data_IF_838690207212
#
_entry.id   IF_838690207212
#
_cell.length_a   1.000
_cell.length_b   1.000
_cell.length_c   1.000
_cell.angle_alpha   90.00
_cell.angle_beta   90.00
_cell.angle_gamma   90.00
#
_symmetry.space_group_name_H-M   'P 1'
#
loop_
_entity.id
_entity.type
_entity.pdbx_description
1 polymer ?
#
# COMPACT_ATOMS: atom_id res chain seq x y z
N UNK A 1 14.71 7.87 6.84
CA UNK A 1 16.39 7.37 5.98
C UNK A 1 16.09 7.46 4.53
N UNK A 2 14.86 5.84 4.13
CA UNK A 2 14.76 5.53 3.14
C UNK A 2 14.65 6.48 1.88
N UNK A 3 13.44 7.30 2.25
CA UNK A 3 12.68 8.39 0.99
C UNK A 3 13.84 9.49 1.17
N UNK A 4 15.04 9.62 2.13
CA UNK A 4 15.73 10.61 2.08
C UNK A 4 16.85 10.37 1.14
N UNK A 5 16.96 9.26 0.84
CA UNK A 5 17.75 8.40 -0.14
C UNK A 5 17.75 8.12 -1.69
N UNK A 6 16.21 8.48 -1.54
CA UNK A 6 15.57 8.09 -2.88
C UNK A 6 15.51 9.18 -3.43
N UNK A 7 15.18 9.84 -5.20
CA UNK A 7 15.04 10.97 -5.91
C UNK A 7 13.56 11.38 -5.50
N UNK A 8 13.06 11.15 -4.45
CA UNK A 8 11.79 11.31 -4.04
C UNK A 8 11.24 12.99 -4.64
N UNK A 9 12.36 13.78 -4.39
CA UNK A 9 12.37 15.50 -4.65
C UNK A 9 12.35 15.35 -6.30
N UNK A 10 12.01 14.62 -7.13
CA UNK A 10 12.48 15.24 -8.71
C UNK A 10 10.97 15.27 -9.20
N UNK A 11 9.77 14.69 -8.76
CA UNK A 11 8.14 14.85 -9.07
C UNK A 11 7.33 15.89 -9.35
N UNK A 12 7.33 15.45 -7.72
CA UNK A 12 6.20 16.41 -7.03
C UNK A 12 6.84 17.00 -5.96
N UNK A 13 8.13 18.02 -5.68
CA UNK A 13 8.67 18.49 -4.74
C UNK A 13 8.25 19.92 -5.27
N UNK A 14 8.56 20.69 -4.43
CA UNK A 14 8.88 22.38 -4.47
C UNK A 14 9.96 22.49 -5.07
N UNK A 15 11.32 21.83 -5.24
CA UNK A 15 12.25 21.91 -6.07
C UNK A 15 11.99 21.62 -7.56
N UNK A 16 11.25 20.39 -7.91
CA UNK A 16 10.99 20.28 -8.81
C UNK A 16 9.45 21.02 -9.20
N UNK A 17 8.76 21.70 -9.15
CA UNK A 17 8.25 22.88 -9.20
C UNK A 17 8.69 24.77 -9.61
N UNK A 18 9.86 24.85 -8.50
CA UNK A 18 10.71 25.72 -8.70
C UNK A 18 11.77 25.77 -10.52
N UNK A 19 12.20 24.63 -10.41
CA UNK A 19 13.08 23.60 -11.91
C UNK A 19 12.19 23.73 -12.64
N UNK A 20 10.95 23.86 -13.22
CA UNK A 20 9.33 23.61 -13.94
C UNK A 20 9.66 25.40 -14.78
N UNK A 21 9.96 26.25 -14.15
CA UNK A 21 10.09 27.57 -13.66
C UNK A 21 11.74 28.16 -14.83
N UNK A 22 12.46 26.73 -14.66
CA UNK A 22 13.45 27.34 -15.23
C UNK A 22 14.15 27.10 -16.58
N UNK A 23 15.18 27.65 -17.17
CA UNK A 23 15.07 27.43 -18.12
C UNK A 23 16.17 25.99 -18.99
N UNK A 24 15.71 25.01 -18.17
CA UNK A 24 16.31 23.56 -18.45
C UNK A 24 15.19 22.68 -18.00
N UNK A 25 14.18 22.97 -18.48
CA UNK A 25 13.07 21.78 -18.07
C UNK A 25 13.08 20.23 -18.71
N UNK A 26 13.60 19.91 -19.28
CA UNK A 26 14.30 18.35 -19.43
C UNK A 26 14.63 17.61 -18.61
N UNK A 27 15.57 18.34 -17.41
CA UNK A 27 16.19 17.60 -16.71
C UNK A 27 14.93 17.11 -15.24
N UNK A 28 14.11 17.76 -15.80
CA UNK A 28 12.97 17.98 -14.13
C UNK A 28 11.46 17.61 -14.77
N UNK A 29 11.82 16.94 -15.89
CA UNK A 29 10.41 16.05 -16.92
C UNK A 29 9.87 14.95 -16.33
N UNK A 30 8.75 14.88 -15.97
CA UNK A 30 8.07 13.51 -15.41
C UNK A 30 7.99 12.65 -15.69
N UNK A 31 8.82 12.46 -17.39
CA UNK A 31 9.44 11.24 -18.30
C UNK A 31 10.86 10.56 -17.99
N UNK A 32 11.78 11.40 -17.51
CA UNK A 32 13.29 11.22 -17.68
C UNK A 32 13.76 10.20 -15.98
N UNK A 33 12.91 9.90 -15.29
CA UNK A 33 13.22 9.48 -13.85
C UNK A 33 11.97 8.83 -13.25
N UNK A 34 10.80 8.12 -14.03
CA UNK A 34 10.38 7.10 -13.60
C UNK A 34 11.05 5.45 -12.26
N UNK A 35 11.86 5.27 -13.52
CA UNK A 35 12.41 4.50 -13.29
C UNK A 35 13.70 4.12 -12.12
N UNK A 36 14.32 5.28 -11.59
CA UNK A 36 15.23 5.49 -10.84
C UNK A 36 14.46 5.13 -9.30
N UNK A 37 13.42 5.84 -9.07
CA UNK A 37 12.66 5.96 -7.69
C UNK A 37 12.13 4.86 -7.30
N UNK A 38 11.89 3.79 -8.77
CA UNK A 38 11.03 2.32 -8.03
C UNK A 38 11.60 1.29 -6.95
N UNK A 39 13.16 1.36 -7.36
CA UNK A 39 13.64 0.96 -6.18
C UNK A 39 13.44 0.96 -4.66
N UNK A 40 13.62 2.32 -4.07
CA UNK A 40 12.97 2.79 -3.07
C UNK A 40 11.32 2.47 -2.52
N UNK A 41 10.96 2.51 -3.60
CA UNK A 41 9.25 1.85 -3.16
C UNK A 41 9.29 0.30 -3.03
N UNK A 42 9.62 -0.43 -4.32
CA UNK A 42 9.73 -1.47 -3.65
C UNK A 42 10.45 -2.22 -2.26
N UNK A 43 11.80 -1.26 -2.11
CA UNK A 43 12.29 -1.81 -0.73
C UNK A 43 11.23 -1.69 0.26
N UNK A 44 10.68 -0.03 0.38
CA UNK A 44 10.02 -0.52 1.42
C UNK A 44 8.63 -1.57 1.70
N UNK A 45 7.75 -1.55 0.48
CA UNK A 45 6.95 -2.75 -0.10
C UNK A 45 7.37 -4.23 0.89
N UNK A 46 8.86 -4.30 -0.03
CA UNK A 46 9.27 -5.68 1.17
C UNK A 46 9.77 -5.58 2.29
N UNK A 47 10.48 -4.49 2.89
CA UNK A 47 10.29 -4.37 4.30
C UNK A 47 8.91 -4.08 5.05
N UNK A 48 7.75 -3.99 4.42
CA UNK A 48 6.81 -4.41 5.16
C UNK A 48 5.94 -5.40 4.74
N UNK A 49 5.87 -5.93 3.88
CA UNK A 49 5.86 -7.66 3.93
C UNK A 49 6.49 -8.63 4.79
N UNK A 50 7.92 -8.44 4.78
CA UNK A 50 8.71 -8.86 5.99
C UNK A 50 8.32 -8.57 7.04
N UNK A 51 7.67 -7.41 7.41
CA UNK A 51 7.71 -7.16 9.14
C UNK A 51 6.73 -8.05 9.24
N UNK A 52 5.42 -8.04 8.49
CA UNK A 52 4.21 -9.19 8.62
C UNK A 52 4.37 -10.44 8.46
N UNK A 53 4.89 -10.69 7.73
CA UNK A 53 5.75 -12.20 7.37
C UNK A 53 6.28 -12.85 9.22
N UNK A 54 7.28 -11.69 9.34
CA UNK A 54 7.97 -11.81 10.59
C UNK A 54 6.93 -11.98 12.33
N UNK A 55 6.09 -11.18 11.88
CA UNK A 55 4.96 -11.15 13.02
C UNK A 55 4.16 -12.56 13.02
N UNK A 56 3.62 -13.00 11.75
CA UNK A 56 3.32 -14.53 11.62
C UNK A 56 3.73 -15.30 11.70
N UNK A 57 4.83 -15.59 11.65
CA UNK A 57 6.09 -16.77 11.53
C UNK A 57 6.38 -17.07 13.28
N UNK A 58 6.50 -15.79 13.89
CA UNK A 58 6.54 -15.98 15.10
C UNK A 58 5.62 -16.14 15.99
N UNK A 59 4.34 -15.74 15.50
CA UNK A 59 3.32 -16.77 16.05
C UNK A 59 3.32 -17.79 16.38
N UNK A 60 3.59 -18.16 15.09
CA UNK A 60 3.41 -20.09 14.65
C UNK A 60 4.64 -20.66 14.91
N UNK A 61 5.74 -20.14 15.36
CA UNK A 61 6.74 -20.23 15.68
C UNK A 61 7.11 -20.80 17.55
N UNK A 62 6.22 -20.24 18.40
CA UNK A 62 6.20 -19.90 19.26
C UNK A 62 4.61 -20.63 19.74
N UNK A 63 3.61 -20.32 19.61
CA UNK A 63 2.54 -21.17 20.10
C UNK A 63 2.05 -21.71 19.02
N UNK A 64 2.58 -22.44 18.03
CA UNK A 64 2.11 -22.96 16.61
C UNK A 64 0.48 -23.07 16.58
N UNK A 65 -0.03 -24.02 16.23
CA UNK A 65 -1.17 -24.23 15.65
C UNK A 65 -2.38 -23.87 17.10
N UNK A 66 -1.49 -23.63 17.98
CA UNK A 66 -2.69 -23.34 19.75
C UNK A 66 -2.92 -22.09 19.48
N UNK A 67 -1.81 -20.98 18.93
CA UNK A 67 -2.64 -19.70 18.73
C UNK A 67 -3.46 -18.98 17.83
N UNK A 68 -4.13 -20.21 16.85
CA UNK A 68 -5.97 -20.36 16.19
C UNK A 68 -6.81 -20.80 17.02
N UNK A 69 -6.40 -21.50 17.86
CA UNK A 69 -7.36 -21.98 19.35
C UNK A 69 -8.54 -21.39 19.91
N UNK A 70 -8.54 -19.98 19.51
CA UNK A 70 -9.63 -18.99 20.04
C UNK A 70 -9.51 -18.71 21.69
N UNK A 71 -9.04 -19.19 21.98
CA UNK A 71 -8.25 -19.37 23.91
C UNK A 71 -7.62 -18.33 23.73
N UNK A 72 -6.39 -18.30 22.96
CA UNK A 72 -5.27 -16.99 22.97
C UNK A 72 -6.32 -15.89 22.63
N UNK A 73 -6.84 -15.90 21.41
CA UNK A 73 -7.80 -15.03 21.10
C UNK A 73 -9.15 -14.22 22.52
N UNK A 74 -9.29 -15.39 22.66
CA UNK A 74 -10.31 -14.89 23.97
C UNK A 74 -9.63 -14.01 24.85
N UNK A 75 -7.97 -14.91 25.33
CA UNK A 75 -7.53 -14.27 26.41
C UNK A 75 -7.06 -12.83 25.92
N UNK A 76 -6.05 -12.26 24.88
CA UNK A 76 -6.06 -11.01 24.46
C UNK A 76 -6.71 -10.07 24.66
N UNK A 77 -8.41 -10.21 24.25
CA UNK A 77 -9.26 -9.92 23.78
C UNK A 77 -9.70 -8.93 25.02
N UNK A 78 -10.14 -9.91 25.73
CA UNK A 78 -10.42 -10.36 27.39
C UNK A 78 -9.21 -9.20 28.42
N UNK A 79 -8.27 -9.09 28.26
CA UNK A 79 -7.45 -8.40 29.09
C UNK A 79 -7.72 -7.18 28.25
N UNK A 80 -7.51 -6.87 26.93
CA UNK A 80 -7.67 -5.45 26.47
C UNK A 80 -9.56 -4.75 26.73
N UNK A 81 -10.17 -5.76 26.92
CA UNK A 81 -11.55 -5.46 27.67
C UNK A 81 -11.49 -5.01 28.89
N UNK A 82 -10.86 -5.20 30.10
CA UNK A 82 -10.43 -4.92 31.16
C UNK A 82 -9.88 -3.51 31.21
N UNK A 83 -9.00 -3.37 30.31
CA UNK A 83 -8.25 -2.32 30.34
C UNK A 83 -8.90 -1.29 29.62
N UNK A 84 -9.56 -1.17 28.64
CA UNK A 84 -10.05 0.12 27.51
C UNK A 84 -11.35 -0.40 27.82
N UNK A 85 -12.16 -1.14 27.61
CA UNK A 85 -13.63 -0.94 27.86
C UNK A 85 -14.23 -1.24 27.20
N UNK A 86 -13.63 -1.92 25.76
CA UNK A 86 -14.24 -2.19 24.42
C UNK A 86 -15.56 -3.03 24.51
N UNK A 87 -17.01 -2.57 24.32
CA UNK A 87 -18.17 -3.54 24.40
C UNK A 87 -17.92 -4.04 22.55
N UNK A 88 -17.20 -4.10 21.87
CA UNK A 88 -17.02 -5.17 21.01
C UNK A 88 -15.97 -6.54 21.45
N UNK A 89 -15.34 -6.14 21.86
CA UNK A 89 -14.10 -7.47 22.75
C UNK A 89 -15.62 -7.62 23.71
N UNK A 90 -15.83 -7.35 24.23
CA UNK A 90 -16.94 -8.14 25.21
C UNK A 90 -17.66 -8.76 24.39
N UNK A 91 -18.07 -8.50 23.72
CA UNK A 91 -18.96 -9.32 22.40
C UNK A 91 -18.16 -10.37 21.70
N UNK A 92 -17.14 -9.96 21.40
CA UNK A 92 -16.23 -11.26 20.56
C UNK A 92 -15.98 -12.32 21.91
N UNK A 93 -15.32 -12.22 22.79
CA UNK A 93 -15.22 -13.01 23.80
C UNK A 93 -16.56 -14.03 23.72
N UNK A 94 -17.40 -13.39 23.52
CA UNK A 94 -18.80 -14.28 24.09
C UNK A 94 -19.16 -15.74 22.76
N UNK A 95 -18.38 -15.10 21.65
CA UNK A 95 -18.41 -15.79 20.47
C UNK A 95 -17.13 -16.89 20.25
N UNK A 96 -16.78 -18.44 20.69
CA UNK A 96 -15.47 -18.59 20.78
C UNK A 96 -15.12 -19.16 19.50
N UNK A 97 -16.49 -19.02 17.94
CA UNK A 97 -15.58 -19.51 17.36
C UNK A 97 -15.64 -18.26 16.26
N UNK A 98 -16.26 -17.32 16.54
CA UNK A 98 -15.77 -15.74 16.09
C UNK A 98 -13.88 -15.59 16.79
N UNK A 99 -13.86 -15.84 17.74
CA UNK A 99 -12.44 -16.51 18.30
C UNK A 99 -11.28 -17.16 17.37
N UNK A 100 -11.57 -17.93 17.32
CA UNK A 100 -10.91 -18.83 16.08
C UNK A 100 -10.80 -18.28 14.53
N UNK A 101 -11.80 -17.58 14.58
CA UNK A 101 -12.17 -17.13 12.92
C UNK A 101 -10.56 -15.94 12.70
N UNK A 102 -10.91 -15.16 14.12
CA UNK A 102 -10.28 -13.96 13.97
C UNK A 102 -9.00 -14.15 13.88
N UNK A 103 -8.60 -15.00 14.91
CA UNK A 103 -7.24 -15.46 15.23
C UNK A 103 -6.41 -16.12 13.88
N UNK A 104 -7.37 -17.18 13.35
CA UNK A 104 -6.91 -17.53 12.03
C UNK A 104 -6.72 -17.01 10.99
N UNK A 105 -7.69 -15.90 11.11
CA UNK A 105 -7.80 -14.64 9.92
C UNK A 105 -6.38 -13.70 10.28
N UNK A 106 -5.97 -13.50 11.45
CA UNK A 106 -4.63 -12.60 11.48
C UNK A 106 -3.39 -13.63 11.03
N UNK A 107 -3.27 -14.74 11.41
CA UNK A 107 -2.22 -15.39 10.88
C UNK A 107 -2.41 -15.63 9.55
N UNK A 108 -2.87 -15.80 9.19
CA UNK A 108 -3.19 -15.86 7.17
C UNK A 108 -2.96 -14.92 7.16
N UNK A 109 -3.38 -13.78 7.29
CA UNK A 109 -2.97 -12.33 6.65
C UNK A 109 -1.61 -11.56 7.11
N UNK A 110 -1.28 -11.75 8.41
CA UNK A 110 0.30 -11.66 8.89
C UNK A 110 1.55 -12.62 7.99
N UNK A 111 1.07 -14.18 7.99
CA UNK A 111 2.13 -14.86 6.98
C UNK A 111 1.92 -14.38 5.95
N UNK A 112 0.88 -14.53 4.95
CA UNK A 112 0.89 -13.99 3.48
C UNK A 112 0.70 -12.79 2.96
N UNK A 113 0.78 -11.41 3.77
CA UNK A 113 0.57 -10.34 3.37
C UNK A 113 2.25 -10.29 2.28
N UNK A 114 3.07 -10.82 2.24
CA UNK A 114 4.51 -10.17 1.31
C UNK A 114 3.88 -10.96 -0.32
N UNK A 115 3.02 -11.69 -0.38
CA UNK A 115 2.55 -12.37 -1.34
C UNK A 115 1.98 -10.88 -2.36
N UNK A 116 1.60 -9.65 -1.63
CA UNK A 116 1.11 -8.46 -2.24
C UNK A 116 2.66 -7.62 -2.73
N UNK A 117 3.64 -8.31 -1.96
CA UNK A 117 4.82 -7.44 -2.36
C UNK A 117 5.31 -8.12 -4.42
N UNK A 118 4.82 -9.30 -4.28
CA UNK A 118 5.50 -10.49 -5.40
C UNK A 118 4.15 -10.57 -6.64
N UNK A 119 2.86 -10.31 -6.37
CA UNK A 119 1.68 -10.59 -6.70
C UNK A 119 0.40 -9.67 -6.95
N UNK A 120 0.71 -8.67 -7.94
CA UNK A 120 0.45 -7.41 -8.07
C UNK A 120 -1.21 -7.32 -8.16
N UNK A 121 -1.94 -8.61 -8.72
CA UNK A 121 -3.08 -8.98 -8.85
C UNK A 121 -3.92 -9.32 -7.55
N UNK A 122 -3.49 -9.88 -6.60
CA UNK A 122 -3.70 -9.96 -5.17
C UNK A 122 -3.49 -8.64 -4.32
N UNK A 123 -2.97 -8.18 -4.82
CA UNK A 123 -2.91 -6.88 -4.18
C UNK A 123 -3.95 -6.14 -3.35
N UNK A 124 -4.91 -5.82 -3.86
CA UNK A 124 -6.46 -4.98 -3.76
C UNK A 124 -6.92 -6.01 -2.23
N UNK A 125 -6.96 -7.38 -2.67
CA UNK A 125 -7.26 -8.32 -1.93
C UNK A 125 -6.38 -8.62 -0.22
N UNK A 126 -5.53 -8.72 -0.60
CA UNK A 126 -4.24 -8.35 0.92
C UNK A 126 -4.21 -7.32 1.56
N UNK A 127 -4.49 -6.24 0.53
CA UNK A 127 -4.25 -5.00 1.60
C UNK A 127 -5.85 -4.52 2.34
N UNK A 128 -7.00 -5.16 1.29
CA UNK A 128 -8.32 -4.91 1.82
C UNK A 128 -8.52 -5.83 3.05
N UNK A 129 -8.10 -6.96 3.53
CA UNK A 129 -7.60 -8.05 4.28
C UNK A 129 -6.89 -7.41 5.78
N UNK A 130 -6.00 -6.70 5.42
CA UNK A 130 -4.63 -5.99 6.23
C UNK A 130 -5.49 -5.20 6.85
N UNK A 131 -6.26 -3.99 5.97
CA UNK A 131 -7.11 -3.09 6.40
C UNK A 131 -8.09 -3.69 7.92
N UNK A 132 -8.79 -4.78 6.97
CA UNK A 132 -10.12 -4.95 7.85
C UNK A 132 -9.85 -5.77 9.49
N UNK A 133 -8.82 -6.93 8.88
CA UNK A 133 -7.80 -7.04 10.87
C UNK A 133 -7.32 -5.90 11.52
N UNK A 134 -6.99 -4.87 10.63
CA UNK A 134 -6.65 -3.60 12.06
C UNK A 134 -7.37 -2.69 12.37
N UNK A 135 -8.89 -2.86 11.57
CA UNK A 135 -10.03 -2.22 11.97
C UNK A 135 -10.65 -3.05 13.11
N UNK A 136 -10.44 -4.80 12.58
CA UNK A 136 -11.30 -5.44 13.67
C UNK A 136 -10.31 -5.49 15.14
N UNK A 137 -8.68 -5.30 15.20
CA UNK A 137 -8.50 -4.99 16.41
C UNK A 137 -8.54 -3.65 17.24
N UNK A 138 -8.45 -2.48 16.08
CA UNK A 138 -8.99 -1.37 16.95
C UNK A 138 -10.04 -1.45 17.82
N UNK A 139 -11.40 -2.09 16.60
CA UNK A 139 -12.52 -1.62 17.51
C UNK A 139 -12.61 -3.28 18.69
N UNK A 140 -12.14 -4.28 18.51
CA UNK A 140 -12.14 -4.73 19.64
C UNK A 140 -11.34 -4.74 20.89
N UNK A 141 -9.89 -3.95 21.00
CA UNK A 141 -8.82 -4.03 21.98
C UNK A 141 -8.46 -2.66 22.05
N UNK A 142 -8.73 -1.28 21.29
CA UNK A 142 -8.47 -0.38 20.92
C UNK A 142 -6.98 -0.12 20.95
N UNK A 143 -6.42 -1.40 20.28
CA UNK A 143 -5.36 -0.93 19.66
C UNK A 143 -5.09 -0.28 17.95
N UNK A 144 -4.56 1.03 18.38
CA UNK A 144 -4.14 2.07 16.96
C UNK A 144 -3.59 1.72 15.68
N UNK A 145 -4.19 0.57 15.23
CA UNK A 145 -2.67 0.56 13.84
C UNK A 145 -2.58 1.20 12.68
N UNK A 146 -3.32 2.82 12.91
CA UNK A 146 -3.61 3.36 11.77
C UNK A 146 -2.32 3.61 11.17
N UNK A 147 -0.84 3.52 12.02
CA UNK A 147 0.28 4.26 11.30
C UNK A 147 0.74 3.08 10.08
N UNK A 148 0.42 1.58 10.73
CA UNK A 148 0.44 0.82 9.21
C UNK A 148 -0.07 0.89 8.42
N UNK A 149 -1.63 0.88 8.93
CA UNK A 149 -2.55 1.26 7.19
C UNK A 149 -1.85 2.10 6.33
N UNK A 150 -1.36 3.63 7.18
CA UNK A 150 -0.78 4.16 6.26
C UNK A 150 0.20 3.95 5.47
N UNK A 151 0.99 2.56 5.70
CA UNK A 151 2.24 2.49 5.02
C UNK A 151 1.43 1.99 3.76
N UNK A 152 0.08 1.13 3.82
CA UNK A 152 -0.25 0.43 2.42
C UNK A 152 -0.73 1.46 1.38
N UNK A 153 0.09 2.99 1.57
CA UNK A 153 0.03 3.66 0.25
C UNK A 153 0.86 3.47 -0.86
N UNK A 154 1.94 2.66 -0.35
CA UNK A 154 3.15 1.88 -1.07
C UNK A 154 2.55 1.25 -2.12
N UNK A 155 1.52 0.40 -1.88
CA UNK A 155 1.01 -0.27 -2.86
C UNK A 155 0.42 0.12 -3.76
N UNK A 156 -0.19 1.17 -3.96
CA UNK A 156 -1.20 1.81 -4.83
C UNK A 156 -0.19 2.57 -6.14
N UNK A 157 -0.95 1.67 -6.96
CA UNK A 157 -0.78 2.21 -8.29
C UNK A 157 -1.28 3.80 -8.84
N UNK A 158 -0.37 4.90 -8.51
CA UNK A 158 -0.45 6.25 -8.75
C UNK A 158 -0.49 6.27 -10.19
N UNK A 159 0.17 5.58 -11.70
CA UNK A 159 0.15 5.54 -12.46
C UNK A 159 -1.19 5.59 -12.96
N UNK A 160 -1.86 4.64 -12.27
CA UNK A 160 -3.63 3.86 -13.05
C UNK A 160 -4.21 5.13 -12.61
N UNK A 161 -4.20 5.96 -11.15
CA UNK A 161 -4.89 7.04 -10.97
C UNK A 161 -4.65 8.31 -11.74
N UNK A 162 -3.20 8.63 -12.27
CA UNK A 162 -2.84 9.60 -13.14
C UNK A 162 -3.96 9.09 -14.74
N UNK A 163 -3.79 8.43 -14.97
CA UNK A 163 -4.74 7.72 -16.39
C UNK A 163 -6.01 7.92 -16.20
N UNK A 164 -6.38 7.79 -15.49
CA UNK A 164 -8.00 7.97 -14.83
C UNK A 164 -8.53 9.55 -15.10
N UNK A 165 -7.39 10.38 -14.96
CA UNK A 165 -7.78 12.14 -14.95
C UNK A 165 -7.46 12.43 -16.55
N UNK A 166 -6.62 11.98 -16.57
CA UNK A 166 -6.35 12.36 -18.23
C UNK A 166 -7.21 11.32 -19.40
N UNK A 167 -8.21 11.67 -18.85
CA UNK A 167 -9.55 10.90 -20.03
C UNK A 167 -9.28 12.05 -21.15
N UNK A 168 -9.01 11.76 -22.74
CA UNK A 168 -9.17 12.77 -23.09
C UNK A 168 -11.08 13.31 -23.34
N UNK A 169 -10.48 14.87 -23.42
CA UNK A 169 -12.02 15.02 -23.44
C UNK A 169 -12.48 14.31 -25.50
N UNK A 170 -14.31 13.80 -25.32
CA UNK A 170 -14.21 12.59 -26.47
C UNK A 170 -15.36 13.81 -27.46
N UNK A 171 -14.57 15.45 -27.05
CA UNK A 171 -15.46 15.77 -28.12
C UNK A 171 -14.35 16.17 -29.57
N UNK A 172 -14.82 15.61 -29.97
CA UNK A 172 -13.64 15.33 -31.56
C UNK A 172 -13.67 16.53 -32.07
N UNK A 173 -12.52 17.30 -31.81
CA UNK A 173 -11.78 18.25 -32.26
C UNK A 173 -10.70 17.72 -33.38
N UNK A 174 -10.81 16.60 -34.61
CA UNK A 174 -10.25 16.36 -35.57
C UNK A 174 -9.58 17.78 -35.86
N UNK A 175 -7.99 18.02 -35.73
CA UNK A 175 -7.49 19.17 -36.20
C UNK A 175 -6.88 18.55 -37.62
N UNK A 176 -7.43 18.02 -38.45
CA UNK A 176 -6.97 18.27 -40.25
C UNK A 176 -6.15 19.86 -40.04
N UNK A 177 -5.26 19.25 -40.61
CA UNK A 177 -4.52 20.15 -41.45
C UNK A 177 -2.87 21.09 -40.94
N UNK A 178 -2.16 19.97 -40.92
CA UNK A 178 -0.99 20.93 -41.56
C UNK A 178 -0.37 19.37 -42.36
N UNK A 179 0.20 19.51 -43.64
CA UNK A 179 0.93 19.43 -44.59
C UNK A 179 1.53 19.28 -43.97
N UNK A 180 2.46 17.51 -44.13
CA UNK A 180 3.64 17.40 -43.67
C UNK A 180 5.00 17.79 -44.83
N UNK A 181 5.86 18.90 -45.22
CA UNK A 181 6.33 19.41 -46.11
C UNK A 181 6.95 18.37 -46.76
N UNK A 182 6.87 17.77 -47.64
CA UNK A 182 7.78 17.57 -48.80
C UNK A 182 9.16 17.09 -48.77
N UNK A 183 10.21 16.31 -48.34
CA UNK A 183 11.52 16.54 -47.72
C UNK A 183 12.57 16.14 -49.23
N UNK A 184 11.63 16.50 -50.31
CA UNK A 184 11.98 16.25 -51.84
C UNK A 184 12.61 17.56 -52.55
N UNK A 185 12.50 18.57 -51.59
CA UNK A 185 12.83 20.07 -52.55
C UNK A 185 14.56 20.38 -51.79
N UNK A 186 15.52 19.84 -52.01
CA UNK A 186 16.74 20.13 -51.71
C UNK A 186 17.88 19.74 -52.53
N UNK A 187 17.84 20.09 -53.79
CA UNK A 187 18.36 20.02 -54.97
C UNK A 187 18.48 21.18 -55.29
N UNK A 188 20.23 21.65 -55.29
CA UNK A 188 21.23 22.77 -55.94
C UNK A 188 21.33 23.59 -54.78
#
# INVERSE_FOLDING_TARGET
>A
VLLGLSPSGRCYSIDAWLGRRSKHPDRWGPDAQMDTATWALRLVQCLLGLAYFSSGSAKLWDGGLAWMNGATMQTIVLTDYVRFGMPAGLWLIQHFWLCVAAAATTIMVETFFFVAVFLPASRKYVLASGVGMHMGIYVTMAAPFFTWMTMYVVFLDFEMLRRRRVRPNRDGVVHRGQPIADPATIVL
#
